data_IF_408758315866
#
_entry.id   IF_408758315866
#
_cell.length_a   1.000
_cell.length_b   1.000
_cell.length_c   1.000
_cell.angle_alpha   90.00
_cell.angle_beta   90.00
_cell.angle_gamma   90.00
#
_symmetry.space_group_name_H-M   'P 1'
#
loop_
_entity.id
_entity.type
_entity.pdbx_description
1 polymer ?
#
# COMPACT_ATOMS: atom_id res chain seq x y z
N UNK A 1 -2.92 -12.17 7.92
CA UNK A 1 -2.01 -11.80 7.71
C UNK A 1 -1.44 -11.07 7.19
N UNK A 2 -0.34 -10.40 7.44
CA UNK A 2 0.66 -8.73 6.83
C UNK A 2 1.38 -9.17 6.43
N UNK A 3 1.19 -8.74 4.88
CA UNK A 3 2.68 -8.80 3.80
C UNK A 3 3.10 -7.05 4.03
N UNK A 4 4.46 -7.11 4.38
CA UNK A 4 5.47 -5.65 4.43
C UNK A 4 5.66 -5.93 2.84
N UNK A 5 5.09 -4.69 1.88
CA UNK A 5 6.08 -4.85 0.65
C UNK A 5 6.92 -4.12 0.42
N UNK A 6 7.17 -2.86 1.29
CA UNK A 6 8.38 -1.32 1.10
C UNK A 6 8.00 -1.28 2.41
N UNK A 7 9.25 -1.26 2.88
CA UNK A 7 9.89 0.18 3.98
C UNK A 7 10.68 0.55 3.62
N UNK A 8 10.80 2.30 4.38
CA UNK A 8 12.12 3.21 3.69
C UNK A 8 13.38 2.64 4.48
N UNK A 9 14.42 2.96 3.91
CA UNK A 9 15.44 2.68 4.76
C UNK A 9 16.55 3.85 4.50
N UNK A 10 15.85 4.79 4.53
CA UNK A 10 16.64 6.33 4.24
C UNK A 10 15.84 7.41 4.65
N UNK A 11 16.48 8.21 5.76
CA UNK A 11 15.97 9.55 6.38
C UNK A 11 15.70 10.44 5.47
N UNK A 12 15.66 9.99 4.26
CA UNK A 12 14.86 11.22 3.29
C UNK A 12 13.39 11.08 2.85
N UNK A 13 12.86 12.73 2.66
CA UNK A 13 12.10 12.80 2.37
C UNK A 13 10.91 11.62 1.29
N UNK A 14 9.50 10.78 1.25
CA UNK A 14 9.35 10.49 0.46
C UNK A 14 8.02 10.31 0.10
N UNK A 15 7.64 10.44 -0.96
CA UNK A 15 6.08 10.43 -1.74
C UNK A 15 5.97 8.93 -2.19
N UNK A 16 4.83 8.26 -1.80
CA UNK A 16 4.56 6.39 -2.72
C UNK A 16 3.12 7.00 -3.00
N UNK A 17 2.96 6.47 -4.40
CA UNK A 17 1.67 5.93 -5.11
C UNK A 17 1.59 4.71 -4.87
N UNK A 18 0.86 3.85 -4.48
CA UNK A 18 0.47 2.36 -3.89
C UNK A 18 -0.84 2.03 -4.83
N UNK A 19 -0.45 1.53 -6.30
CA UNK A 19 -1.81 0.58 -6.87
C UNK A 19 -2.35 -0.33 -6.16
N UNK A 20 -3.63 -1.07 -6.00
CA UNK A 20 -4.03 -2.25 -5.53
C UNK A 20 -4.85 -2.59 -7.00
N UNK A 21 -4.72 -3.30 -7.60
CA UNK A 21 -5.54 -4.46 -8.41
C UNK A 21 -5.80 -5.26 -7.76
N UNK A 22 -7.32 -6.43 -6.97
CA UNK A 22 -6.97 -7.49 -6.74
C UNK A 22 -8.30 -8.33 -7.72
N UNK A 23 -8.10 -9.25 -7.92
CA UNK A 23 -8.46 -10.22 -8.93
C UNK A 23 -10.33 -10.65 -8.45
N UNK A 24 -10.57 -10.84 -9.95
CA UNK A 24 -12.39 -11.24 -9.27
C UNK A 24 -12.42 -12.76 -9.12
N UNK A 25 -11.26 -13.23 -8.80
CA UNK A 25 -11.49 -14.44 -8.16
C UNK A 25 -10.90 -14.60 -7.00
N UNK A 26 -10.47 -13.85 -6.19
CA UNK A 26 -10.41 -13.45 -4.31
C UNK A 26 -11.62 -13.38 -4.01
N UNK A 27 -11.72 -13.81 -2.86
CA UNK A 27 -12.46 -14.33 -1.83
C UNK A 27 -12.78 -13.18 -0.83
N UNK A 28 -12.03 -12.27 -1.02
CA UNK A 28 -11.43 -11.37 0.01
C UNK A 28 -10.78 -10.02 -0.32
N UNK A 29 -11.26 -9.01 0.68
CA UNK A 29 -10.53 -7.72 0.01
C UNK A 29 -9.30 -7.43 0.58
N UNK A 30 -8.61 -6.73 -0.74
CA UNK A 30 -7.07 -6.42 0.11
C UNK A 30 -7.29 -5.09 0.70
N UNK A 31 -6.83 -4.95 2.01
CA UNK A 31 -6.35 -3.76 2.77
C UNK A 31 -4.97 -3.50 2.69
N UNK A 32 -4.96 -2.17 2.61
CA UNK A 32 -3.32 -1.22 2.04
C UNK A 32 -3.27 -0.36 3.44
N UNK A 33 -2.29 -0.42 4.19
CA UNK A 33 -1.87 0.23 5.27
C UNK A 33 -0.32 1.04 4.91
N UNK A 34 -0.61 2.14 4.13
CA UNK A 34 0.54 2.73 4.17
C UNK A 34 1.20 3.72 5.39
N UNK A 35 1.87 3.53 6.24
CA UNK A 35 2.56 3.75 7.19
C UNK A 35 3.46 5.16 6.96
N UNK A 36 3.38 6.31 7.39
CA UNK A 36 3.82 7.72 7.59
C UNK A 36 5.19 7.73 8.71
N UNK A 37 6.21 9.03 8.08
CA UNK A 37 6.87 9.13 9.32
C UNK A 37 6.36 9.90 9.75
N UNK A 38 5.19 11.28 9.46
CA UNK A 38 5.04 12.40 10.04
C UNK A 38 3.08 12.00 9.87
N UNK A 39 2.17 11.60 11.47
CA UNK A 39 0.56 11.63 11.22
C UNK A 39 0.36 10.62 10.75
N UNK A 40 -1.35 10.67 10.73
CA UNK A 40 -2.07 9.39 10.98
C UNK A 40 -1.12 8.47 9.52
N UNK A 41 -1.30 6.83 9.93
CA UNK A 41 -1.58 6.38 8.53
C UNK A 41 -2.44 6.03 7.47
N UNK A 42 -2.55 5.86 6.16
CA UNK A 42 -3.31 6.29 5.33
C UNK A 42 -3.80 4.60 5.24
N UNK A 43 -5.05 4.50 4.94
CA UNK A 43 -5.56 2.69 5.06
C UNK A 43 -7.03 3.03 3.64
N UNK A 44 -6.88 2.20 2.85
CA UNK A 44 -7.88 1.73 1.81
C UNK A 44 -7.59 0.80 1.68
N UNK A 45 -9.17 0.09 1.34
CA UNK A 45 -9.69 -1.23 1.01
C UNK A 45 -10.05 -1.78 -0.86
N UNK A 46 -9.56 -2.27 -0.97
CA UNK A 46 -9.50 -2.36 -2.75
C UNK A 46 -10.40 -4.46 -2.33
N UNK A 47 -11.59 -4.33 -3.33
CA UNK A 47 -12.99 -5.01 -3.06
C UNK A 47 -12.35 -5.92 -4.56
N UNK A 48 -12.77 -7.14 -4.28
CA UNK A 48 -12.36 -8.21 -5.35
C UNK A 48 -12.63 -7.34 -6.84
N UNK A 49 -12.49 -7.58 -7.95
CA UNK A 49 -12.31 -6.81 -9.37
C UNK A 49 -11.90 -5.61 -9.55
N UNK A 50 -11.50 -5.26 -8.52
CA UNK A 50 -11.57 -3.72 -8.41
C UNK A 50 -9.49 -3.54 -8.25
N UNK A 51 -9.41 -1.96 -8.94
CA UNK A 51 -8.40 -1.38 -8.75
C UNK A 51 -8.55 -0.28 -7.78
N UNK A 52 -7.81 -0.16 -6.97
CA UNK A 52 -7.74 1.32 -6.47
C UNK A 52 -6.01 1.90 -5.99
N UNK A 53 -5.71 3.23 -6.14
CA UNK A 53 -4.68 3.54 -6.14
C UNK A 53 -4.66 5.15 -5.39
N UNK A 54 -3.62 5.54 -4.29
CA UNK A 54 -3.88 6.01 -3.36
C UNK A 54 -2.34 6.57 -3.85
N UNK A 55 -1.88 8.20 -3.32
CA UNK A 55 -0.50 8.83 -3.41
C UNK A 55 -0.26 9.66 -1.88
N UNK A 56 0.66 9.13 -1.24
CA UNK A 56 1.27 9.34 0.35
C UNK A 56 2.18 9.89 0.49
N UNK A 57 1.90 11.10 0.68
CA UNK A 57 3.67 12.34 1.17
C UNK A 57 3.70 11.31 2.38
N UNK A 58 5.10 11.53 2.92
CA UNK A 58 5.57 11.29 4.00
C UNK A 58 5.96 9.30 3.87
N UNK A 59 5.46 8.77 3.49
CA UNK A 59 4.74 7.56 3.37
C UNK A 59 6.48 6.99 3.94
N UNK A 60 6.50 5.48 4.57
CA UNK A 60 7.50 4.98 5.50
C UNK A 60 7.33 3.57 5.22
N UNK A 61 6.27 2.88 5.31
CA UNK A 61 6.13 1.14 5.26
C UNK A 61 4.70 1.23 4.51
N UNK A 62 4.83 0.05 3.46
CA UNK A 62 3.63 -0.44 2.98
C UNK A 62 3.37 -1.90 3.10
N UNK A 63 1.96 -1.95 3.80
CA UNK A 63 1.70 -3.07 4.43
C UNK A 63 0.02 -3.24 3.62
N UNK A 64 0.24 -5.10 3.34
CA UNK A 64 -1.13 -5.16 2.98
C UNK A 64 -1.27 -6.77 3.24
N UNK A 65 -2.95 -6.59 3.52
CA UNK A 65 -3.53 -7.87 4.43
C UNK A 65 -4.93 -8.03 3.94
N UNK A 66 -5.05 -8.85 4.22
CA UNK A 66 -6.61 -9.48 3.59
C UNK A 66 -7.75 -9.12 4.96
N UNK A 67 -8.72 -8.53 5.01
CA UNK A 67 -10.17 -8.13 5.34
C UNK A 67 -10.23 -9.12 6.38
N UNK A 68 -10.76 -10.54 5.81
CA UNK A 68 -11.37 -11.37 6.04
C UNK A 68 -10.94 -12.73 5.87
N UNK A 69 -11.59 -13.84 6.74
CA UNK A 69 -10.59 -14.84 6.10
C UNK A 69 -11.25 -15.82 4.58
N UNK A 70 -9.64 -16.32 3.98
CA UNK A 70 -10.25 -16.52 2.40
C UNK A 70 -8.90 -16.39 1.85
N UNK A 71 -9.02 -16.63 0.17
CA UNK A 71 -7.87 -16.64 -0.43
C UNK A 71 -7.67 -15.23 -1.30
N UNK A 72 -6.51 -13.88 -1.50
CA UNK A 72 -6.48 -12.68 -1.87
C UNK A 72 -5.72 -13.40 -3.15
N UNK A 73 -6.06 -12.65 -4.05
CA UNK A 73 -5.25 -12.84 -5.51
C UNK A 73 -4.96 -11.30 -5.81
N UNK A 74 -3.91 -10.97 -6.64
CA UNK A 74 -3.78 -9.49 -6.81
C UNK A 74 -2.22 -9.17 -7.27
N UNK A 75 -2.25 -7.91 -7.65
CA UNK A 75 -0.94 -6.76 -8.15
C UNK A 75 -0.65 -5.78 -7.77
N UNK A 76 0.22 -5.73 -7.08
CA UNK A 76 0.99 -4.69 -5.95
C UNK A 76 1.70 -3.43 -7.06
N UNK A 77 1.80 -2.47 -7.43
CA UNK A 77 2.19 -1.83 -7.65
C UNK A 77 2.84 -0.25 -6.73
N UNK A 78 4.26 -0.19 -6.69
CA UNK A 78 4.81 0.71 -5.82
C UNK A 78 5.40 1.83 -6.73
N UNK A 79 5.08 3.07 -6.64
CA UNK A 79 6.38 4.04 -7.78
C UNK A 79 6.72 5.14 -5.76
N UNK A 80 7.86 4.88 -5.93
CA UNK A 80 8.29 5.49 -4.39
C UNK A 80 9.12 6.84 -4.96
N UNK A 81 9.04 8.23 -5.23
CA UNK A 81 9.60 9.47 -5.24
C UNK A 81 10.29 9.94 -4.02
N UNK A 82 11.74 9.98 -3.89
CA UNK A 82 12.31 10.43 -2.87
C UNK A 82 12.80 11.86 -3.35
N UNK A 83 12.58 12.88 -2.56
CA UNK A 83 13.19 14.09 -2.14
C UNK A 83 14.79 14.49 -2.26
N UNK A 84 15.17 14.92 -3.35
CA UNK A 84 16.62 15.41 -3.57
C UNK A 84 16.68 16.97 -3.76
N UNK A 85 17.57 16.94 -2.24
CA UNK A 85 18.02 18.50 -2.34
C UNK A 85 18.84 18.69 -1.94
N UNK A 86 19.78 19.67 -2.63
CA UNK A 86 21.17 19.80 -2.81
C UNK A 86 21.54 20.86 -1.55
#
# INVERSE_FOLDING_TARGET
>A
MNLEIWKKETTRKSTVTVSVFNSVISHSSIKVTVIKDIGNPVEFIVPFGNTLSTTVDDGKIVIVSQESVGSTEGKYCLEVCFAVSC
#
